data_IF_514535633551
#
_entry.id   IF_514535633551
#
_cell.length_a   1.000
_cell.length_b   1.000
_cell.length_c   1.000
_cell.angle_alpha   90.00
_cell.angle_beta   90.00
_cell.angle_gamma   90.00
#
_symmetry.space_group_name_H-M   'P 1'
#
loop_
_entity.id
_entity.type
_entity.pdbx_description
1 polymer ?
#
# COMPACT_ATOMS: atom_id res chain seq x y z
N UNK A 1 16.07 18.47 7.31
CA UNK A 1 17.16 18.35 8.08
C UNK A 1 17.51 18.63 9.63
N UNK A 2 18.73 18.55 9.76
CA UNK A 2 19.29 18.59 10.88
C UNK A 2 20.08 19.38 11.37
N UNK A 3 20.03 19.92 12.77
CA UNK A 3 20.07 21.28 13.56
C UNK A 3 21.56 20.79 14.64
N UNK A 4 22.17 21.73 14.66
CA UNK A 4 23.08 21.16 16.28
C UNK A 4 22.21 20.65 17.52
N UNK A 5 21.03 21.07 17.67
CA UNK A 5 20.09 20.66 18.93
C UNK A 5 18.93 19.81 18.73
N UNK A 6 18.82 18.95 17.60
CA UNK A 6 17.91 18.38 16.63
C UNK A 6 17.60 18.77 14.92
N UNK A 7 16.44 18.13 14.71
CA UNK A 7 16.26 18.47 13.50
C UNK A 7 14.37 18.87 12.82
N UNK A 8 14.60 19.19 11.70
CA UNK A 8 13.18 20.18 11.32
C UNK A 8 12.35 18.90 10.16
N UNK A 9 11.56 18.23 10.27
CA UNK A 9 10.93 17.46 9.29
C UNK A 9 9.94 19.03 8.96
N UNK A 10 9.61 18.81 7.81
CA UNK A 10 8.90 19.59 7.13
C UNK A 10 7.55 18.73 6.51
N UNK A 11 6.26 18.70 5.83
CA UNK A 11 5.40 18.13 5.38
C UNK A 11 4.97 19.38 4.61
N UNK A 12 4.60 18.69 3.02
CA UNK A 12 4.16 19.69 2.26
C UNK A 12 3.29 18.88 1.65
N UNK A 13 2.21 19.61 1.04
CA UNK A 13 1.16 19.79 0.07
C UNK A 13 1.50 19.99 -1.09
N UNK A 14 1.27 19.00 -2.32
CA UNK A 14 1.42 19.34 -3.47
C UNK A 14 0.86 19.04 -4.74
N UNK A 15 0.47 19.91 -4.81
CA UNK A 15 -0.73 19.64 -6.35
C UNK A 15 -0.33 19.88 -7.53
N UNK A 16 -0.47 18.46 -8.19
CA UNK A 16 -0.38 18.06 -9.50
C UNK A 16 -1.12 17.89 -10.51
N UNK A 17 -1.00 18.91 -11.45
CA UNK A 17 -1.85 19.67 -12.58
C UNK A 17 -2.20 17.82 -13.33
N UNK A 18 -3.52 17.53 -13.72
CA UNK A 18 -3.58 16.69 -14.59
C UNK A 18 -3.15 15.56 -14.14
N UNK A 19 -2.72 15.09 -12.72
CA UNK A 19 -2.04 14.20 -12.41
C UNK A 19 -0.85 13.48 -13.08
N UNK A 20 -0.45 14.92 -14.04
CA UNK A 20 0.72 14.34 -14.46
C UNK A 20 2.43 14.49 -13.70
N UNK A 21 2.85 13.64 -13.10
CA UNK A 21 3.73 13.87 -12.31
C UNK A 21 5.05 13.88 -12.77
N UNK A 22 5.36 14.20 -14.40
CA UNK A 22 6.28 14.22 -15.05
C UNK A 22 6.14 15.94 -15.61
N UNK A 23 5.41 16.33 -15.11
CA UNK A 23 5.56 17.79 -15.39
C UNK A 23 6.61 18.25 -14.69
N UNK A 24 7.02 19.83 -15.38
CA UNK A 24 8.46 20.23 -14.85
C UNK A 24 8.66 21.04 -13.38
N UNK A 25 7.21 21.05 -13.81
CA UNK A 25 6.93 22.00 -11.91
C UNK A 25 7.10 20.97 -10.50
N UNK A 26 6.33 19.97 -11.26
CA UNK A 26 6.05 19.16 -9.75
C UNK A 26 7.40 17.99 -9.64
N UNK A 27 7.80 17.84 -10.82
CA UNK A 27 9.36 16.73 -11.04
C UNK A 27 10.09 18.12 -10.05
N UNK A 28 10.32 19.07 -10.56
CA UNK A 28 11.59 19.55 -9.65
C UNK A 28 11.36 19.75 -8.36
N UNK A 29 10.41 20.02 -7.90
CA UNK A 29 9.98 19.59 -6.25
C UNK A 29 9.78 18.22 -5.95
N UNK A 30 9.68 17.73 -6.40
CA UNK A 30 10.23 16.03 -6.43
C UNK A 30 11.41 15.78 -6.03
N UNK A 31 12.49 16.32 -6.77
CA UNK A 31 13.63 16.28 -6.47
C UNK A 31 14.57 16.85 -5.54
N UNK A 32 13.66 17.25 -4.81
CA UNK A 32 14.36 17.62 -3.13
C UNK A 32 13.84 16.88 -2.34
N UNK A 33 12.64 16.42 -2.14
CA UNK A 33 11.99 15.47 -1.31
C UNK A 33 12.83 14.59 -0.95
N UNK A 34 12.92 13.86 0.37
CA UNK A 34 13.57 12.87 1.08
C UNK A 34 12.10 11.79 0.72
N UNK A 35 10.72 12.05 0.90
CA UNK A 35 9.95 11.19 1.04
C UNK A 35 8.87 11.62 0.52
N UNK A 36 7.94 11.07 -0.33
CA UNK A 36 6.95 11.21 -1.22
C UNK A 36 6.02 10.25 -0.96
N UNK A 37 4.49 11.14 -1.03
CA UNK A 37 2.95 10.12 -1.06
C UNK A 37 2.48 10.55 -1.97
N UNK A 38 2.28 9.69 -2.53
CA UNK A 38 1.70 9.64 -3.94
C UNK A 38 0.27 9.58 -3.72
N UNK A 39 -1.17 10.48 -3.90
CA UNK A 39 -2.37 9.93 -4.12
C UNK A 39 -3.11 10.14 -5.09
N UNK A 40 -3.46 8.50 -5.77
CA UNK A 40 -3.85 8.09 -7.05
C UNK A 40 -5.50 7.95 -6.94
N UNK A 41 -6.05 8.90 -8.31
CA UNK A 41 -7.24 8.51 -8.85
C UNK A 41 -7.81 7.21 -8.87
N UNK A 42 -7.01 6.28 -9.51
CA UNK A 42 -7.13 5.42 -9.87
C UNK A 42 -7.23 4.33 -8.84
N UNK A 43 -6.64 4.22 -7.33
CA UNK A 43 -6.76 3.76 -6.30
C UNK A 43 -7.74 3.80 -5.57
N UNK A 44 -8.63 5.36 -5.93
CA UNK A 44 -9.85 6.04 -5.38
C UNK A 44 -11.04 5.29 -5.92
N UNK A 45 -10.71 5.51 -7.22
CA UNK A 45 -11.63 4.38 -7.71
C UNK A 45 -12.05 3.46 -7.69
N UNK A 46 -11.03 2.45 -7.03
CA UNK A 46 -11.46 0.78 -7.15
C UNK A 46 -12.33 1.11 -5.61
N UNK A 47 -12.71 2.23 -5.00
CA UNK A 47 -12.85 1.92 -3.53
C UNK A 47 -11.84 2.52 -1.90
N UNK A 48 -10.86 1.86 -2.88
CA UNK A 48 -9.63 2.06 -1.67
C UNK A 48 -9.01 3.31 -0.99
N UNK A 49 -9.37 3.59 0.33
CA UNK A 49 -9.09 4.54 1.04
C UNK A 49 -8.03 4.65 2.11
N UNK A 50 -7.24 5.05 2.73
CA UNK A 50 -6.39 6.53 1.97
C UNK A 50 -5.82 5.60 0.62
N UNK A 51 -6.05 6.78 -0.47
CA UNK A 51 -5.68 6.36 -1.45
C UNK A 51 -4.30 6.18 -1.97
N UNK A 52 -3.40 6.01 -1.10
CA UNK A 52 -2.16 6.11 -1.68
C UNK A 52 -1.76 4.93 -2.52
N UNK A 53 -0.73 5.25 -3.48
CA UNK A 53 -0.16 4.50 -4.61
C UNK A 53 1.38 3.89 -4.11
N UNK A 54 1.23 2.56 -3.61
CA UNK A 54 2.58 2.14 -2.97
C UNK A 54 3.74 1.98 -3.80
N UNK A 55 3.63 1.68 -5.16
CA UNK A 55 4.70 1.78 -6.56
C UNK A 55 5.15 3.12 -6.76
N UNK A 56 4.29 4.39 -6.81
CA UNK A 56 4.38 5.52 -6.57
C UNK A 56 5.35 5.75 -5.60
N UNK A 57 5.04 6.09 -4.81
CA UNK A 57 5.68 6.51 -2.94
C UNK A 57 6.60 5.98 -3.11
N UNK A 58 7.43 7.22 -2.57
CA UNK A 58 8.67 6.77 -2.47
C UNK A 58 9.45 7.15 -1.12
N UNK A 59 10.38 6.92 -0.48
CA UNK A 59 11.04 7.49 1.30
C UNK A 59 12.70 6.94 0.84
N UNK A 60 13.77 8.00 1.20
CA UNK A 60 15.10 7.49 1.05
C UNK A 60 15.77 6.74 2.40
N UNK A 61 14.67 6.69 3.20
CA UNK A 61 14.53 5.90 4.36
C UNK A 61 14.52 4.48 3.91
N UNK A 62 13.98 4.10 3.11
CA UNK A 62 13.59 2.97 2.52
C UNK A 62 15.10 2.13 1.84
N UNK A 63 15.50 1.82 3.18
CA UNK A 63 17.36 1.22 3.05
C UNK A 63 17.38 0.10 4.72
N UNK A 64 17.90 -0.84 4.20
CA UNK A 64 18.15 -1.64 5.23
C UNK A 64 19.52 -1.55 6.39
N UNK A 65 19.98 -0.42 6.37
CA UNK A 65 21.02 0.12 7.14
C UNK A 65 20.05 0.95 8.07
N UNK A 66 18.87 1.97 7.63
CA UNK A 66 18.17 2.89 8.56
C UNK A 66 16.58 1.73 8.38
N UNK A 67 16.06 1.18 8.21
CA UNK A 67 14.84 0.17 8.39
C UNK A 67 15.25 -1.22 8.98
N UNK A 68 16.26 -1.63 8.91
CA UNK A 68 16.50 -2.87 9.35
C UNK A 68 16.06 -3.53 8.29
N UNK A 69 16.53 -5.17 7.81
CA UNK A 69 16.61 -5.95 6.98
C UNK A 69 15.47 -6.55 6.72
N UNK A 70 14.46 -6.57 7.58
CA UNK A 70 13.30 -7.63 7.75
C UNK A 70 11.87 -6.83 7.05
N UNK A 71 11.78 -5.24 7.78
CA UNK A 71 11.29 -4.15 7.05
C UNK A 71 11.58 -3.54 5.30
N UNK A 72 13.05 -3.54 4.98
CA UNK A 72 12.93 -3.37 3.64
C UNK A 72 12.71 -4.77 2.94
N UNK A 73 13.27 -5.81 3.29
CA UNK A 73 12.79 -7.17 2.32
C UNK A 73 11.01 -7.47 2.42
N UNK A 74 10.25 -7.41 3.54
CA UNK A 74 9.01 -6.91 3.17
C UNK A 74 8.41 -5.87 2.47
N UNK A 75 8.90 -4.84 2.69
CA UNK A 75 8.28 -3.57 1.21
C UNK A 75 8.64 -3.55 0.03
N UNK A 76 9.84 -4.55 -0.22
CA UNK A 76 10.33 -4.83 -1.88
C UNK A 76 9.31 -5.47 -2.13
N UNK A 77 9.14 -6.56 -1.43
CA UNK A 77 8.40 -8.02 -1.42
C UNK A 77 6.44 -8.00 -2.09
N UNK A 78 6.34 -6.95 -1.23
CA UNK A 78 4.84 -6.15 -1.44
C UNK A 78 5.25 -5.37 -2.48
N UNK A 79 5.87 -4.81 -3.19
CA UNK A 79 6.01 -3.85 -4.03
C UNK A 79 6.14 -4.28 -5.47
N UNK A 80 7.10 -5.86 -5.45
CA UNK A 80 7.28 -6.68 -6.58
C UNK A 80 5.74 -7.24 -6.89
N UNK A 81 5.21 -7.94 -5.81
CA UNK A 81 3.98 -8.88 -5.88
C UNK A 81 2.68 -7.71 -7.07
N UNK A 82 3.08 -6.35 -5.71
CA UNK A 82 1.85 -5.23 -6.43
C UNK A 82 2.55 -5.02 -7.67
N UNK A 83 3.34 -4.39 -8.53
CA UNK A 83 3.99 -4.26 -9.59
C UNK A 83 3.77 -5.66 -10.51
N UNK A 84 3.53 -6.74 -10.37
CA UNK A 84 3.54 -8.35 -11.27
C UNK A 84 2.07 -8.33 -11.35
N UNK A 85 1.39 -7.62 -10.28
CA UNK A 85 -0.39 -7.92 -10.61
C UNK A 85 -0.21 -6.40 -11.48
N UNK A 86 0.18 -5.47 -11.65
CA UNK A 86 -0.33 -4.50 -12.43
C UNK A 86 -0.16 -5.38 -13.53
N UNK A 87 1.34 -5.67 -14.08
CA UNK A 87 1.71 -6.42 -15.33
C UNK A 87 0.14 -7.08 -15.64
N UNK A 88 0.14 -8.42 -14.89
CA UNK A 88 -1.13 -9.44 -15.27
C UNK A 88 -2.41 -8.75 -15.43
N UNK A 89 -2.87 -7.58 -15.21
CA UNK A 89 -4.37 -6.94 -14.81
C UNK A 89 -4.72 -7.06 -16.42
N UNK A 90 -3.62 -6.88 -17.47
CA UNK A 90 -4.04 -6.56 -19.01
C UNK A 90 -4.11 -7.96 -19.15
N UNK A 91 -3.74 -9.12 -18.83
CA UNK A 91 -3.39 -10.40 -19.43
C UNK A 91 -5.14 -11.17 -19.14
N UNK A 92 -5.06 -10.82 -17.99
CA UNK A 92 -6.29 -10.80 -17.55
C UNK A 92 -7.65 -10.52 -17.69
N UNK A 93 -7.62 -9.19 -18.46
CA UNK A 93 -8.54 -8.69 -18.91
C UNK A 93 -8.71 -9.33 -20.05
N UNK A 94 -8.23 -9.67 -20.94
CA UNK A 94 -7.63 -10.11 -22.26
C UNK A 94 -8.23 -12.15 -22.84
N UNK A 95 -7.38 -12.33 -21.76
CA UNK A 95 -7.44 -13.75 -21.83
C UNK A 95 -8.02 -14.72 -20.40
N UNK A 96 -8.50 -13.89 -19.74
CA UNK A 96 -8.91 -14.41 -18.52
C UNK A 96 -8.10 -14.75 -17.53
N UNK A 97 -8.22 -15.55 -16.21
CA UNK A 97 -7.21 -15.84 -14.75
C UNK A 97 -6.92 -17.34 -15.52
N UNK A 98 -7.54 -18.09 -16.12
CA UNK A 98 -7.41 -19.43 -16.13
C UNK A 98 -6.18 -19.75 -16.98
N UNK A 99 -5.51 -19.03 -18.02
CA UNK A 99 -4.45 -18.89 -18.87
C UNK A 99 -3.62 -18.77 -18.00
N UNK A 100 -3.29 -18.09 -16.84
CA UNK A 100 -2.26 -17.53 -15.72
C UNK A 100 -2.09 -18.90 -15.02
N UNK A 101 -0.51 -19.33 -15.08
CA UNK A 101 0.48 -20.17 -14.63
C UNK A 101 -0.27 -20.35 -13.09
N UNK A 102 -0.31 -21.45 -12.20
CA UNK A 102 -1.17 -21.44 -10.87
C UNK A 102 -0.08 -20.62 -9.60
N UNK A 103 1.44 -20.60 -10.67
CA UNK A 103 2.00 -19.55 -9.57
C UNK A 103 1.90 -17.75 -9.60
N UNK A 104 1.41 -17.50 -10.91
CA UNK A 104 0.70 -16.21 -10.97
C UNK A 104 -0.44 -15.90 -10.48
N UNK A 105 -1.41 -17.26 -10.69
CA UNK A 105 -3.03 -17.30 -10.28
C UNK A 105 -2.91 -17.16 -8.34
N UNK A 106 -1.45 -17.78 -7.74
CA UNK A 106 -1.77 -17.65 -6.23
C UNK A 106 -1.33 -16.10 -5.81
N UNK A 107 0.01 -15.55 -6.90
CA UNK A 107 0.33 -14.16 -6.86
C UNK A 107 -0.54 -13.22 -6.69
N UNK A 108 -1.62 -13.42 -7.86
CA UNK A 108 -2.65 -12.28 -8.13
C UNK A 108 -3.91 -12.47 -6.82
N UNK A 109 -3.77 -13.51 -6.63
CA UNK A 109 -4.95 -14.00 -4.71
C UNK A 109 -4.13 -12.55 -3.81
N UNK A 110 -2.97 -13.13 -3.81
CA UNK A 110 -2.04 -12.23 -2.82
C UNK A 110 -2.12 -10.97 -2.77
N UNK A 111 -1.84 -10.74 -4.08
CA UNK A 111 -1.99 -9.19 -4.34
C UNK A 111 -3.22 -8.93 -4.12
N UNK A 112 -4.19 -8.78 -4.46
CA UNK A 112 -6.00 -8.49 -4.27
C UNK A 112 -5.98 -8.52 -3.06
N UNK A 113 -5.63 -9.39 -1.54
CA UNK A 113 -5.57 -9.59 -0.47
C UNK A 113 -4.70 -8.19 0.10
N UNK A 114 -3.27 -7.78 -0.51
CA UNK A 114 -3.00 -6.52 -0.27
C UNK A 114 -3.24 -5.38 -0.34
N UNK A 115 -3.86 -5.50 -1.58
CA UNK A 115 -4.60 -4.04 -1.91
C UNK A 115 -5.65 -3.94 -1.29
N UNK A 116 -6.39 -4.84 -1.00
CA UNK A 116 -7.31 -4.76 0.05
C UNK A 116 -6.70 -4.14 1.58
N UNK A 117 -5.77 -4.53 1.63
CA UNK A 117 -5.33 -4.39 2.74
C UNK A 117 -4.80 -2.80 3.11
N UNK A 118 -4.42 -2.68 1.99
CA UNK A 118 -4.35 -1.15 2.08
C UNK A 118 -5.42 -0.26 2.38
N UNK A 119 -6.13 -0.64 2.21
CA UNK A 119 -7.30 0.65 2.55
C UNK A 119 -7.65 0.05 4.32
N UNK A 120 -7.73 1.34 4.89
CA UNK A 120 -8.23 1.20 6.53
C UNK A 120 -9.05 2.68 6.90
N UNK A 121 -9.62 2.28 7.62
CA UNK A 121 -10.38 3.71 8.56
C UNK A 121 -9.33 4.27 9.01
N UNK A 122 -9.43 5.81 9.03
CA UNK A 122 -8.56 7.07 9.62
C UNK A 122 -9.05 8.27 9.41
N UNK A 123 -9.10 8.52 10.71
CA UNK A 123 -9.65 9.52 11.62
C UNK A 123 -9.94 10.57 10.95
N UNK A 124 -9.11 11.20 9.84
CA UNK A 124 -10.18 12.30 9.28
C UNK A 124 -11.19 12.05 7.87
N UNK A 125 -11.38 10.36 7.74
CA UNK A 125 -12.62 10.56 6.99
C UNK A 125 -13.73 10.03 8.05
N UNK A 126 -13.63 9.84 9.22
CA UNK A 126 -14.71 9.49 10.21
C UNK A 126 -16.00 9.94 10.13
N UNK A 127 -15.74 11.50 9.99
CA UNK A 127 -17.89 12.20 9.37
C UNK A 127 -18.31 12.05 8.26
N UNK A 128 -17.09 11.23 7.27
CA UNK A 128 -17.63 10.80 6.27
C UNK A 128 -18.23 9.79 6.15
N UNK A 129 -17.48 8.19 6.79
CA UNK A 129 -17.43 7.06 7.16
C UNK A 129 -18.31 6.82 7.96
N UNK A 130 -18.58 7.16 9.01
CA UNK A 130 -19.13 6.89 10.29
C UNK A 130 -18.14 5.53 10.94
N UNK A 131 -17.20 5.30 10.78
CA UNK A 131 -16.37 4.53 10.76
C UNK A 131 -15.71 5.02 11.90
N UNK A 132 -15.20 4.86 13.13
CA UNK A 132 -13.85 5.26 13.72
C UNK A 132 -12.53 4.49 12.93
N UNK A 133 -11.57 6.34 12.68
CA UNK A 133 -10.52 6.11 12.48
C UNK A 133 -9.55 4.72 13.32
N UNK A 134 -8.56 4.21 12.75
CA UNK A 134 -7.89 3.11 13.68
C UNK A 134 -6.28 3.64 13.04
N UNK A 135 -5.55 3.41 14.60
CA UNK A 135 -3.94 3.19 14.18
C UNK A 135 -3.48 2.06 14.08
N UNK A 136 -2.91 1.62 13.00
CA UNK A 136 -1.75 0.28 13.13
C UNK A 136 -0.06 0.55 13.41
N UNK A 137 -0.14 0.10 14.10
CA UNK A 137 2.13 0.04 14.15
C UNK A 137 2.65 -0.24 13.19
N UNK A 138 3.87 0.16 12.83
CA UNK A 138 4.55 -0.44 12.04
C UNK A 138 4.73 -1.67 12.20
N UNK A 139 5.06 -1.81 13.19
CA UNK A 139 5.66 -3.49 13.58
C UNK A 139 4.23 -4.75 13.65
N UNK A 140 3.15 -3.80 13.47
CA UNK A 140 1.67 -4.98 13.08
C UNK A 140 1.26 -4.50 11.85
N UNK A 141 2.10 -4.03 11.29
CA UNK A 141 1.83 -3.44 9.78
C UNK A 141 2.66 -4.20 8.67
N UNK A 142 4.01 -4.52 9.66
CA UNK A 142 5.08 -5.49 8.98
C UNK A 142 4.76 -6.90 9.13
N UNK A 143 4.03 -7.07 10.34
CA UNK A 143 4.00 -8.87 10.49
C UNK A 143 2.98 -9.22 9.84
N UNK A 144 1.66 -8.27 9.18
CA UNK A 144 0.84 -8.35 8.90
C UNK A 144 0.97 -8.85 6.88
N UNK A 145 2.05 -7.74 6.64
CA UNK A 145 2.06 -7.72 5.31
C UNK A 145 3.48 -9.24 5.10
N UNK A 146 4.05 -9.41 5.91
CA UNK A 146 4.98 -10.87 5.91
C UNK A 146 3.94 -11.90 5.87
N UNK A 147 3.18 -11.95 6.65
CA UNK A 147 1.89 -13.27 6.52
C UNK A 147 1.37 -13.33 5.06
N UNK A 148 0.87 -12.35 4.77
CA UNK A 148 0.19 -12.67 3.62
C UNK A 148 1.28 -13.03 2.15
N UNK A 149 2.28 -12.25 2.08
CA UNK A 149 3.59 -12.68 1.42
C UNK A 149 4.03 -14.37 1.47
N UNK A 150 3.97 -14.64 3.19
CA UNK A 150 4.00 -16.19 3.19
C UNK A 150 2.70 -17.20 2.80
N UNK A 151 2.00 -16.45 2.91
CA UNK A 151 0.65 -17.52 2.36
C UNK A 151 -0.35 -17.83 3.25
N UNK A 152 0.30 -17.44 4.77
CA UNK A 152 -0.16 -17.74 6.09
C UNK A 152 -2.07 -17.34 6.14
N UNK A 153 -2.77 -16.51 5.27
CA UNK A 153 -3.88 -16.29 4.84
C UNK A 153 -4.03 -16.17 3.54
N UNK A 154 -3.49 -16.95 2.69
CA UNK A 154 -4.60 -17.78 1.69
C UNK A 154 -5.93 -17.92 1.85
N UNK A 155 -6.53 -18.90 2.75
CA UNK A 155 -7.54 -19.58 3.11
C UNK A 155 -8.46 -18.02 3.58
N UNK A 156 -8.12 -17.26 3.82
CA UNK A 156 -9.02 -16.42 4.23
C UNK A 156 -9.58 -15.52 2.90
N UNK A 157 -10.85 -15.28 2.86
CA UNK A 157 -11.51 -14.53 1.92
C UNK A 157 -11.34 -12.73 1.47
N UNK A 158 -11.25 -12.63 0.54
CA UNK A 158 -10.13 -10.87 0.02
C UNK A 158 -11.01 -9.87 0.45
N UNK A 159 -12.40 -9.98 0.80
CA UNK A 159 -12.90 -8.88 1.28
C UNK A 159 -12.77 -8.69 2.99
N UNK A 160 -12.30 -9.81 3.54
CA UNK A 160 -11.95 -9.66 4.96
C UNK A 160 -11.08 -9.13 4.94
N UNK A 161 -9.96 -8.34 4.53
CA UNK A 161 -9.10 -7.70 4.17
C UNK A 161 -9.25 -6.11 4.02
N UNK A 162 -10.41 -5.82 3.36
CA UNK A 162 -10.93 -4.61 3.13
C UNK A 162 -11.23 -3.96 4.31
N UNK A 163 -10.87 -2.32 4.56
CA UNK A 163 -11.28 -1.27 5.37
C UNK A 163 -11.28 -2.03 7.04
N UNK A 164 -9.85 -2.75 7.49
CA UNK A 164 -9.98 -3.08 8.58
C UNK A 164 -8.52 -2.54 8.97
N UNK A 165 -8.02 -2.64 10.62
CA UNK A 165 -6.63 -2.17 11.27
C UNK A 165 -6.05 -2.89 10.54
N UNK A 166 -5.79 -3.86 11.93
CA UNK A 166 -4.87 -4.70 12.03
C UNK A 166 -5.17 -6.64 11.16
N UNK A 167 -4.26 -6.90 10.85
CA UNK A 167 -4.45 -8.14 10.20
C UNK A 167 -5.20 -9.82 11.58
N UNK A 168 -5.33 -9.25 12.33
CA UNK A 168 -6.03 -9.87 13.78
C UNK A 168 -8.10 -9.34 13.43
N UNK A 169 -7.72 -8.19 13.00
CA UNK A 169 -9.28 -7.61 12.75
C UNK A 169 -10.01 -8.36 10.98
N UNK A 170 -8.75 -8.88 10.23
CA UNK A 170 -9.33 -9.66 9.08
C UNK A 170 -9.54 -10.64 9.21
N UNK A 171 -8.83 -12.02 10.16
CA UNK A 171 -9.20 -12.86 10.98
C UNK A 171 -10.62 -12.82 11.19
N UNK A 172 -10.95 -12.07 12.31
CA UNK A 172 -12.02 -11.95 13.21
C UNK A 172 -13.32 -11.64 12.29
N UNK A 173 -13.13 -10.80 11.46
CA UNK A 173 -14.24 -10.46 10.00
C UNK A 173 -14.12 -11.75 9.33
N UNK A 174 -13.36 -12.10 8.79
CA UNK A 174 -13.59 -13.40 8.03
C UNK A 174 -14.11 -14.52 8.43
N UNK A 175 -13.90 -14.42 10.17
CA UNK A 175 -15.07 -15.75 10.61
C UNK A 175 -16.16 -15.77 10.76
N UNK A 176 -17.13 -14.08 10.88
CA UNK A 176 -18.27 -13.80 10.90
C UNK A 176 -18.72 -13.50 9.16
N UNK A 177 -17.65 -13.96 7.97
CA UNK A 177 -18.27 -13.73 7.01
C UNK A 177 -18.80 -15.31 6.71
#
# INVERSE_FOLDING_TARGET
>A
TSTKQGSITSIQAVYVPADDLTDPSPATTFAHLDATVVLSRDIASLGIYPAVDPLDSTSRQLDPLVIGQEHYDVARNVQYVLQRYKELKDIIAILGMDELSEEDKQLVARARKMQRFLSQPFFVAEVFTGAPGKYVSLKDTIRAFQGILNGDYDHLPEQAFYMVGTIDEAIEKAKKM
#
